data_IF_838771290350
#
_entry.id   IF_838771290350
#
_cell.length_a   1.000
_cell.length_b   1.000
_cell.length_c   1.000
_cell.angle_alpha   90.00
_cell.angle_beta   90.00
_cell.angle_gamma   90.00
#
_symmetry.space_group_name_H-M   'P 1'
#
loop_
_entity.id
_entity.type
_entity.pdbx_description
1 polymer ?
#
# COMPACT_ATOMS: atom_id res chain seq x y z
N UNK A 1 -22.14 -15.60 -5.45
CA UNK A 1 -21.18 -16.16 -4.08
C UNK A 1 -22.19 -16.31 -3.38
N UNK A 2 -22.15 -17.28 -2.21
CA UNK A 2 -23.00 -17.42 -1.35
C UNK A 2 -22.19 -17.38 0.25
N UNK A 3 -22.61 -16.38 0.95
CA UNK A 3 -22.12 -16.27 2.13
C UNK A 3 -23.10 -17.24 3.15
N UNK A 4 -22.61 -17.28 4.52
CA UNK A 4 -22.94 -18.64 5.08
C UNK A 4 -22.96 -18.41 6.62
N UNK A 5 -23.56 -18.50 7.50
CA UNK A 5 -23.43 -18.11 8.53
C UNK A 5 -22.10 -18.26 9.65
N UNK A 6 -21.29 -18.49 10.36
CA UNK A 6 -20.81 -18.35 11.21
C UNK A 6 -21.05 -19.03 11.86
N UNK A 7 -20.27 -20.55 12.00
CA UNK A 7 -20.83 -21.41 12.92
C UNK A 7 -19.95 -22.48 13.90
N UNK A 8 -19.93 -22.67 15.41
CA UNK A 8 -19.08 -23.26 15.85
C UNK A 8 -19.03 -24.62 15.44
N UNK A 9 -17.85 -25.43 15.20
CA UNK A 9 -17.94 -26.50 14.61
C UNK A 9 -18.34 -28.12 15.85
N UNK A 10 -18.93 -27.36 16.87
CA UNK A 10 -19.29 -28.53 18.02
C UNK A 10 -20.97 -28.53 17.81
N UNK A 11 -21.63 -27.50 17.09
CA UNK A 11 -22.92 -27.30 17.16
C UNK A 11 -23.49 -28.30 16.11
N UNK A 12 -23.68 -29.32 16.06
CA UNK A 12 -24.54 -30.39 14.82
C UNK A 12 -25.56 -29.93 14.31
N UNK A 13 -26.39 -29.00 15.20
CA UNK A 13 -27.17 -28.82 14.48
C UNK A 13 -27.13 -27.95 13.26
N UNK A 14 -26.65 -26.91 13.53
CA UNK A 14 -25.81 -26.11 12.37
C UNK A 14 -24.80 -26.53 11.86
N UNK A 15 -24.14 -27.59 11.73
CA UNK A 15 -23.41 -28.46 10.86
C UNK A 15 -24.30 -29.29 9.96
N UNK A 16 -25.58 -29.85 10.42
CA UNK A 16 -26.43 -30.24 9.72
C UNK A 16 -26.96 -29.60 8.26
N UNK A 17 -27.49 -28.22 9.41
CA UNK A 17 -27.65 -27.37 8.21
C UNK A 17 -27.07 -26.99 7.14
N UNK A 18 -25.70 -26.72 7.45
CA UNK A 18 -24.47 -26.36 6.27
C UNK A 18 -24.29 -27.85 4.91
N UNK A 19 -24.83 -28.46 6.02
CA UNK A 19 -24.86 -30.07 4.62
C UNK A 19 -25.57 -29.87 4.26
N UNK A 20 -26.93 -29.91 4.43
CA UNK A 20 -27.83 -30.02 3.48
C UNK A 20 -27.95 -28.70 2.47
N UNK A 21 -27.51 -27.67 3.08
CA UNK A 21 -27.75 -26.35 2.31
C UNK A 21 -26.71 -26.99 1.14
N UNK A 22 -25.19 -27.27 1.27
CA UNK A 22 -24.31 -27.92 0.30
C UNK A 22 -24.47 -28.92 -0.10
N UNK A 23 -25.30 -29.96 0.01
CA UNK A 23 -25.63 -30.94 -1.25
C UNK A 23 -27.07 -30.76 -1.95
N UNK A 24 -28.31 -29.50 -1.29
CA UNK A 24 -29.05 -28.95 -2.37
C UNK A 24 -28.14 -28.13 -3.52
N UNK A 25 -27.18 -27.63 -3.12
CA UNK A 25 -26.94 -26.22 -4.08
C UNK A 25 -25.77 -26.78 -4.95
N UNK A 26 -25.17 -28.02 -4.60
CA UNK A 26 -23.76 -28.57 -5.18
C UNK A 26 -22.79 -27.64 -5.78
N UNK A 27 -21.79 -27.30 -5.02
CA UNK A 27 -21.53 -25.87 -5.42
C UNK A 27 -20.22 -26.11 -6.05
N UNK A 28 -19.64 -25.89 -7.10
CA UNK A 28 -18.28 -25.99 -7.92
C UNK A 28 -17.10 -26.05 -6.72
N UNK A 29 -17.22 -25.33 -5.65
CA UNK A 29 -15.79 -24.71 -4.64
C UNK A 29 -16.52 -24.23 -3.55
N UNK A 30 -16.41 -25.16 -2.50
CA UNK A 30 -16.22 -24.86 -1.25
C UNK A 30 -14.93 -24.53 -0.68
N UNK A 31 -15.25 -23.05 -0.07
CA UNK A 31 -14.13 -22.28 0.76
C UNK A 31 -14.38 -22.05 2.09
N UNK A 32 -13.83 -22.77 2.94
CA UNK A 32 -13.31 -22.52 4.22
C UNK A 32 -12.37 -21.28 4.67
N UNK A 33 -13.00 -20.48 5.84
CA UNK A 33 -12.29 -19.26 6.23
C UNK A 33 -12.16 -19.04 7.11
N UNK A 34 -11.19 -18.56 7.63
CA UNK A 34 -10.14 -19.18 9.07
C UNK A 34 -9.42 -17.56 9.37
N UNK A 35 -9.23 -17.48 10.52
CA UNK A 35 -8.58 -16.32 11.06
C UNK A 35 -7.24 -17.03 11.13
N UNK A 36 -6.35 -15.76 10.76
CA UNK A 36 -4.89 -16.56 11.19
C UNK A 36 -3.89 -16.39 12.23
N UNK A 37 -5.04 -15.59 13.42
CA UNK A 37 -5.01 -15.72 15.00
C UNK A 37 -5.56 -16.25 15.22
N UNK A 38 -5.92 -17.41 14.89
CA UNK A 38 -6.84 -18.39 15.40
C UNK A 38 -5.97 -19.42 15.49
N UNK A 39 -5.15 -20.02 16.41
CA UNK A 39 -3.71 -20.84 16.87
C UNK A 39 -4.42 -22.23 16.20
N UNK A 40 -4.29 -23.21 17.71
CA UNK A 40 -4.89 -24.85 17.83
C UNK A 40 -6.28 -24.97 17.36
N UNK A 41 -6.77 -23.80 18.11
CA UNK A 41 -8.45 -24.35 17.32
C UNK A 41 -9.50 -24.34 16.16
N UNK A 42 -8.34 -23.35 15.62
CA UNK A 42 -8.84 -23.80 13.74
C UNK A 42 -8.13 -24.60 13.49
N UNK A 43 -7.21 -25.38 14.15
CA UNK A 43 -7.26 -26.81 13.15
C UNK A 43 -8.38 -27.43 13.41
N UNK A 44 -8.49 -28.13 15.09
CA UNK A 44 -9.64 -28.64 15.03
C UNK A 44 -10.85 -28.21 14.22
N UNK A 45 -11.27 -27.01 14.35
CA UNK A 45 -12.77 -27.13 13.45
C UNK A 45 -12.29 -27.03 11.76
N UNK A 46 -11.43 -26.57 11.11
CA UNK A 46 -11.15 -27.08 10.30
C UNK A 46 -10.93 -28.41 10.08
N UNK A 47 -10.77 -29.69 10.55
CA UNK A 47 -10.83 -31.00 10.56
C UNK A 47 -12.49 -31.10 10.62
N UNK A 48 -13.08 -30.58 11.46
CA UNK A 48 -14.83 -30.86 11.27
C UNK A 48 -15.54 -30.52 10.17
N UNK A 49 -15.42 -29.03 9.79
CA UNK A 49 -15.60 -28.94 8.70
C UNK A 49 -15.42 -29.64 7.59
N UNK A 50 -14.22 -30.07 7.48
CA UNK A 50 -13.44 -31.10 6.44
C UNK A 50 -14.43 -32.44 6.23
N UNK A 51 -13.93 -33.24 7.66
CA UNK A 51 -15.13 -34.40 7.53
C UNK A 51 -16.12 -34.23 7.07
N UNK A 52 -16.91 -33.34 7.34
CA UNK A 52 -18.35 -32.75 7.26
C UNK A 52 -18.38 -32.44 5.53
N UNK A 53 -17.98 -31.40 5.15
CA UNK A 53 -18.28 -30.63 3.81
C UNK A 53 -17.02 -31.07 2.83
N UNK A 54 -15.74 -31.67 3.23
CA UNK A 54 -15.19 -31.71 2.65
C UNK A 54 -14.24 -30.66 1.40
N UNK A 55 -14.35 -29.46 1.95
CA UNK A 55 -14.43 -28.06 1.18
C UNK A 55 -12.99 -28.41 0.26
N UNK A 56 -12.79 -27.33 -0.63
CA UNK A 56 -11.58 -27.63 -1.97
C UNK A 56 -10.99 -26.46 -1.47
N UNK A 57 -10.82 -25.37 -0.53
CA UNK A 57 -10.11 -24.39 -0.56
C UNK A 57 -9.99 -23.67 0.75
N UNK A 58 -8.85 -23.09 1.37
CA UNK A 58 -9.09 -22.16 2.55
C UNK A 58 -8.62 -20.46 1.98
N UNK A 59 -9.26 -19.77 2.79
CA UNK A 59 -9.21 -18.45 2.95
C UNK A 59 -8.11 -17.80 4.72
N UNK A 60 -7.37 -17.54 4.15
CA UNK A 60 -6.56 -17.03 5.69
C UNK A 60 -6.98 -15.47 5.70
N UNK A 61 -7.65 -15.12 6.81
CA UNK A 61 -8.08 -13.71 6.81
C UNK A 61 -7.08 -12.92 8.52
N UNK A 62 -6.77 -11.40 8.17
CA UNK A 62 -6.18 -11.04 9.79
C UNK A 62 -4.21 -11.42 9.27
N UNK A 63 -3.86 -11.77 8.13
CA UNK A 63 -2.65 -11.81 8.01
C UNK A 63 -1.79 -10.28 8.01
N UNK A 64 -2.65 -9.30 8.43
CA UNK A 64 -1.72 -7.87 8.66
C UNK A 64 -1.42 -8.01 10.41
N UNK A 65 -1.24 -8.82 10.90
CA UNK A 65 -1.53 -9.23 12.40
C UNK A 65 0.13 -9.51 12.50
N UNK A 66 0.41 -9.37 14.34
CA UNK A 66 1.77 -9.92 14.43
C UNK A 66 1.67 -11.69 14.08
N UNK A 67 0.93 -12.36 13.83
CA UNK A 67 0.62 -14.15 13.77
C UNK A 67 1.49 -13.82 12.58
N UNK A 68 2.47 -14.57 12.80
CA UNK A 68 3.81 -15.34 11.71
C UNK A 68 3.02 -16.57 11.08
N UNK A 69 1.63 -16.33 10.53
CA UNK A 69 1.11 -17.76 9.71
C UNK A 69 1.29 -18.94 10.49
N UNK A 70 1.66 -19.60 11.13
CA UNK A 70 1.52 -20.87 12.02
C UNK A 70 0.33 -22.14 11.66
N UNK A 71 -1.16 -20.91 11.91
CA UNK A 71 -2.51 -21.32 11.64
C UNK A 71 -2.50 -22.08 9.97
N UNK A 72 -1.16 -21.10 9.22
CA UNK A 72 -1.52 -21.91 7.45
C UNK A 72 -0.74 -23.00 7.20
N UNK A 73 0.28 -23.41 8.54
CA UNK A 73 0.82 -24.39 8.29
C UNK A 73 -0.05 -25.55 8.99
N UNK A 74 -0.60 -25.18 10.10
CA UNK A 74 -1.60 -26.33 10.88
C UNK A 74 -2.91 -26.71 10.38
N UNK A 75 -3.17 -25.89 9.19
CA UNK A 75 -4.36 -26.87 8.72
C UNK A 75 -3.88 -27.31 7.23
N UNK A 76 -2.96 -26.36 6.74
CA UNK A 76 -2.02 -27.64 5.24
C UNK A 76 -2.19 -28.38 5.98
N UNK A 77 -1.62 -29.15 6.94
CA UNK A 77 -0.98 -30.24 7.11
C UNK A 77 -2.01 -31.27 7.85
N UNK A 78 -3.33 -30.74 8.39
CA UNK A 78 -4.56 -31.14 9.02
C UNK A 78 -5.23 -31.98 7.70
N UNK A 79 -5.40 -30.68 6.93
CA UNK A 79 -6.74 -31.06 5.75
C UNK A 79 -6.25 -31.13 4.73
N UNK A 80 -4.80 -31.01 4.29
CA UNK A 80 -4.37 -31.61 3.19
C UNK A 80 -5.04 -30.33 1.80
N UNK A 81 -5.90 -29.44 2.22
CA UNK A 81 -6.43 -28.30 1.21
C UNK A 81 -5.76 -27.46 0.83
N UNK A 82 -5.43 -26.48 -0.28
CA UNK A 82 -4.91 -25.64 -1.19
C UNK A 82 -5.53 -24.21 0.30
N UNK A 83 -4.39 -23.26 0.10
CA UNK A 83 -4.75 -22.21 0.40
C UNK A 83 -4.50 -21.39 -0.87
N UNK A 84 -5.66 -20.99 -0.97
CA UNK A 84 -6.27 -19.65 -2.41
C UNK A 84 -5.81 -18.06 -2.39
N UNK A 85 -6.04 -18.34 -1.01
CA UNK A 85 -6.00 -16.68 -0.48
C UNK A 85 -5.54 -15.89 0.88
N UNK A 86 -5.46 -14.73 0.78
CA UNK A 86 -5.27 -13.72 1.96
C UNK A 86 -5.54 -12.61 2.13
N UNK A 87 -6.52 -12.53 3.46
CA UNK A 87 -6.64 -11.15 3.52
C UNK A 87 -5.91 -10.67 4.57
N UNK A 88 -5.22 -9.14 3.78
CA UNK A 88 -4.56 -8.52 4.55
C UNK A 88 -4.36 -6.77 5.14
N UNK A 89 -5.75 -6.89 5.07
CA UNK A 89 -7.17 -5.77 5.90
C UNK A 89 -8.34 -5.86 5.76
N UNK A 90 -8.76 -4.79 6.34
CA UNK A 90 -10.25 -5.09 6.37
C UNK A 90 -11.26 -4.24 5.12
N UNK A 91 -10.68 -3.35 3.97
CA UNK A 91 -11.07 -2.89 2.81
C UNK A 91 -11.03 -4.18 2.05
N UNK A 92 -11.97 -4.05 0.84
CA UNK A 92 -12.41 -4.84 -0.02
C UNK A 92 -11.14 -5.43 -0.95
N UNK A 93 -10.19 -3.35 -1.53
CA UNK A 93 -9.19 -4.33 -1.63
C UNK A 93 -8.21 -5.17 -1.26
N UNK A 94 -8.34 -5.49 0.38
CA UNK A 94 -6.89 -6.25 1.17
C UNK A 94 -7.45 -7.44 1.06
N UNK A 95 -7.92 -8.37 0.00
CA UNK A 95 -7.82 -9.78 -0.56
C UNK A 95 -7.12 -10.16 -1.95
N UNK A 96 -5.79 -10.69 -1.07
CA UNK A 96 -4.83 -11.47 -2.30
C UNK A 96 -4.67 -12.50 -2.75
N UNK A 97 -3.83 -12.98 -3.29
CA UNK A 97 -3.68 -14.64 -4.08
C UNK A 97 -2.51 -14.83 -2.79
N UNK A 98 -2.74 -16.33 -2.19
CA UNK A 98 -2.02 -17.34 -1.12
C UNK A 98 -0.68 -17.61 -2.38
N UNK A 99 0.32 -16.83 -1.66
CA UNK A 99 1.98 -17.56 -2.57
C UNK A 99 2.62 -18.30 -1.23
N UNK A 100 3.01 -19.49 -1.60
CA UNK A 100 3.48 -20.18 -0.61
C UNK A 100 5.08 -19.59 0.29
N UNK A 101 5.70 -19.31 -1.42
CA UNK A 101 7.49 -18.92 -0.91
C UNK A 101 7.44 -17.75 -0.25
N UNK A 102 6.23 -16.67 -0.15
CA UNK A 102 6.08 -15.13 0.47
C UNK A 102 5.78 -15.55 1.80
N UNK A 103 4.57 -16.18 2.16
CA UNK A 103 4.30 -16.82 3.32
C UNK A 103 5.74 -17.85 4.07
N UNK A 104 6.74 -18.61 3.40
CA UNK A 104 7.59 -18.89 4.16
C UNK A 104 8.81 -18.16 4.20
N UNK A 105 8.57 -17.00 3.64
CA UNK A 105 9.96 -16.00 3.97
C UNK A 105 9.35 -15.36 5.10
N UNK A 106 7.96 -14.68 5.09
CA UNK A 106 7.53 -14.31 6.49
C UNK A 106 7.75 -14.93 8.00
N UNK A 107 7.63 -16.41 7.44
CA UNK A 107 7.80 -17.08 9.11
C UNK A 107 8.93 -16.82 9.29
N UNK A 108 10.07 -17.19 8.32
CA UNK A 108 11.55 -17.55 8.50
C UNK A 108 12.24 -15.81 8.52
N UNK A 109 11.09 -14.74 9.07
CA UNK A 109 11.61 -13.26 9.02
C UNK A 109 12.66 -12.57 8.14
N UNK A 110 12.41 -13.17 6.56
CA UNK A 110 13.17 -12.98 5.71
C UNK A 110 12.33 -11.47 4.79
N UNK A 111 11.01 -11.85 5.31
CA UNK A 111 10.13 -11.03 4.06
C UNK A 111 10.19 -9.60 3.99
N UNK A 112 11.06 -8.97 4.68
CA UNK A 112 11.62 -7.46 4.23
C UNK A 112 12.59 -7.21 2.87
N UNK A 113 13.18 -8.07 2.75
CA UNK A 113 14.25 -7.52 1.92
C UNK A 113 13.48 -8.12 0.48
N UNK A 114 12.73 -8.95 -0.27
CA UNK A 114 11.92 -9.58 -1.25
C UNK A 114 10.87 -8.78 -1.78
N UNK A 115 9.63 -8.39 -0.46
CA UNK A 115 8.55 -7.26 -0.57
C UNK A 115 9.56 -5.57 -1.08
N UNK A 116 10.60 -5.24 -0.40
CA UNK A 116 11.15 -4.17 -0.81
C UNK A 116 11.65 -3.90 -2.42
N UNK A 117 12.05 -5.12 -3.00
CA UNK A 117 12.63 -5.22 -4.42
C UNK A 117 11.57 -5.63 -5.03
N UNK A 118 10.47 -6.37 -4.91
CA UNK A 118 9.23 -6.17 -5.52
C UNK A 118 8.18 -4.82 -5.92
N UNK A 119 7.71 -4.62 -4.48
CA UNK A 119 7.53 -2.67 -4.59
C UNK A 119 8.50 -1.61 -5.17
N UNK A 120 9.44 -2.31 -5.18
CA UNK A 120 10.63 -0.73 -5.63
C UNK A 120 10.64 -0.97 -7.18
N UNK A 121 9.98 -2.60 -7.51
CA UNK A 121 10.06 -2.43 -9.10
C UNK A 121 8.76 -2.63 -9.64
N UNK A 122 7.27 -2.92 -8.83
CA UNK A 122 6.24 -2.36 -9.31
C UNK A 122 5.98 -0.05 -9.41
N UNK A 123 6.72 0.18 -8.87
CA UNK A 123 6.91 1.62 -8.66
C UNK A 123 7.56 2.55 -9.69
N UNK A 124 8.46 1.63 -10.37
CA UNK A 124 9.43 2.12 -11.78
C UNK A 124 8.59 2.12 -12.85
N UNK A 125 7.92 2.25 -12.70
CA UNK A 125 7.68 2.67 -14.68
C UNK A 125 8.70 3.06 -15.20
N UNK A 126 9.62 2.26 -15.94
CA UNK A 126 10.61 3.06 -16.87
C UNK A 126 10.34 3.68 -17.97
N UNK A 127 9.32 4.02 -18.19
CA UNK A 127 9.12 4.84 -18.97
C UNK A 127 8.74 6.35 -18.73
N UNK A 128 7.62 6.46 -17.22
CA UNK A 128 7.80 7.88 -16.63
C UNK A 128 9.28 8.21 -16.41
N UNK A 129 9.84 7.17 -15.40
CA UNK A 129 10.97 7.55 -15.18
C UNK A 129 11.92 8.45 -16.83
N UNK A 130 12.07 7.17 -17.27
CA UNK A 130 12.40 7.92 -18.99
C UNK A 130 11.78 9.84 -19.50
N UNK A 131 10.64 9.41 -19.27
CA UNK A 131 9.92 10.96 -19.69
C UNK A 131 10.29 12.24 -18.20
N UNK A 132 10.52 11.91 -17.29
CA UNK A 132 10.71 12.39 -16.26
C UNK A 132 12.47 13.28 -15.87
N UNK A 133 13.46 12.39 -16.68
CA UNK A 133 14.79 12.39 -16.59
C UNK A 133 14.85 13.70 -18.11
N UNK A 134 13.85 12.99 -19.04
CA UNK A 134 14.12 14.09 -20.52
C UNK A 134 13.64 15.37 -20.00
N UNK A 135 12.48 15.53 -19.60
CA UNK A 135 11.66 16.86 -18.70
C UNK A 135 12.60 17.71 -17.98
N UNK A 136 13.30 17.20 -16.71
CA UNK A 136 14.21 17.61 -16.24
C UNK A 136 15.68 17.98 -16.63
N UNK A 137 15.87 17.05 -17.94
CA UNK A 137 17.25 17.62 -18.89
C UNK A 137 16.54 18.81 -19.72
N UNK A 138 15.79 19.00 -20.05
CA UNK A 138 15.40 20.39 -21.02
C UNK A 138 14.87 21.19 -19.81
N UNK A 139 14.58 21.55 -18.63
CA UNK A 139 14.75 22.32 -17.44
C UNK A 139 13.16 22.96 -17.49
N UNK A 140 12.31 22.06 -17.99
CA UNK A 140 10.55 21.87 -18.27
C UNK A 140 9.83 20.78 -17.46
N UNK A 141 10.58 21.14 -16.07
CA UNK A 141 9.51 20.38 -15.08
C UNK A 141 9.18 21.74 -14.30
N UNK A 142 7.65 21.49 -14.33
CA UNK A 142 6.81 22.19 -13.84
C UNK A 142 5.66 21.64 -12.56
N UNK A 143 4.51 22.25 -12.25
CA UNK A 143 3.79 22.37 -11.29
C UNK A 143 3.22 21.14 -11.68
N UNK A 144 2.47 20.78 -12.59
CA UNK A 144 2.00 19.19 -13.39
C UNK A 144 2.65 18.47 -13.35
N UNK A 145 3.88 18.39 -12.78
CA UNK A 145 4.58 17.12 -12.47
C UNK A 145 5.03 16.89 -11.34
N UNK A 146 5.55 18.22 -10.69
CA UNK A 146 5.00 18.12 -8.87
C UNK A 146 4.26 17.57 -8.51
N UNK A 147 3.05 17.84 -9.34
CA UNK A 147 1.76 17.30 -8.60
C UNK A 147 1.44 15.78 -9.04
N UNK A 148 1.76 15.47 -9.85
CA UNK A 148 1.85 14.07 -10.45
C UNK A 148 3.04 13.04 -9.74
N UNK A 149 4.05 13.67 -8.96
CA UNK A 149 4.89 13.05 -8.60
C UNK A 149 4.31 12.87 -7.15
N UNK A 150 4.05 13.92 -6.01
CA UNK A 150 2.97 13.98 -4.83
C UNK A 150 2.24 12.67 -4.81
N UNK A 151 1.43 12.76 -6.25
CA UNK A 151 0.40 12.04 -6.50
C UNK A 151 0.51 10.87 -6.42
N UNK A 152 1.99 10.49 -6.87
CA UNK A 152 2.78 9.02 -7.04
C UNK A 152 3.31 8.62 -5.69
N UNK A 153 3.80 9.23 -5.16
CA UNK A 153 4.25 9.16 -3.51
C UNK A 153 3.10 8.60 -2.54
N UNK A 154 2.08 9.26 -2.89
CA UNK A 154 0.84 8.96 -1.98
C UNK A 154 -0.23 8.17 -2.41
N UNK A 155 0.13 7.24 -3.78
CA UNK A 155 -0.47 5.91 -4.16
C UNK A 155 0.62 4.88 -3.20
N UNK A 156 1.60 5.17 -3.26
CA UNK A 156 2.74 4.12 -2.66
C UNK A 156 2.61 4.16 -1.17
N UNK A 157 1.75 4.69 -0.60
CA UNK A 157 1.32 4.66 1.19
C UNK A 157 0.98 5.67 1.85
N UNK A 158 0.53 4.86 2.76
CA UNK A 158 0.65 6.50 4.27
C UNK A 158 1.80 6.61 4.25
N UNK A 159 2.28 8.41 4.43
CA UNK A 159 3.35 8.79 4.94
C UNK A 159 4.09 8.15 6.25
N UNK A 160 3.54 7.27 7.17
CA UNK A 160 4.16 7.15 7.97
C UNK A 160 4.84 5.65 8.26
N UNK A 161 4.71 4.75 6.78
CA UNK A 161 5.68 4.03 6.38
C UNK A 161 6.61 4.38 5.86
N UNK A 162 6.69 5.26 5.75
CA UNK A 162 8.15 6.06 4.76
C UNK A 162 8.93 6.89 5.42
N UNK A 163 8.45 7.51 6.40
CA UNK A 163 9.02 8.37 7.62
C UNK A 163 10.23 6.87 8.16
N UNK A 164 9.25 5.75 8.77
CA UNK A 164 10.13 5.03 10.26
C UNK A 164 11.11 4.08 8.92
N UNK A 165 11.25 4.48 7.82
CA UNK A 165 12.32 4.12 6.81
C UNK A 165 13.78 5.05 6.63
N UNK A 166 13.37 6.42 7.12
CA UNK A 166 14.64 7.61 7.08
C UNK A 166 15.62 7.82 8.30
N UNK A 167 16.96 6.91 8.42
CA UNK A 167 17.75 7.03 9.47
C UNK A 167 18.21 8.29 9.66
N UNK A 168 17.68 8.27 11.05
CA UNK A 168 17.56 9.41 11.92
C UNK A 168 16.50 10.59 12.48
N UNK A 169 15.19 9.99 11.43
CA UNK A 169 13.75 10.32 11.58
C UNK A 169 13.39 10.07 12.87
N UNK A 170 13.61 9.23 13.87
CA UNK A 170 12.97 9.18 15.10
C UNK A 170 12.56 10.02 15.53
N UNK A 171 12.83 11.71 15.64
CA UNK A 171 11.90 12.48 16.55
C UNK A 171 10.86 13.02 15.76
N UNK A 172 10.65 12.73 14.82
CA UNK A 172 9.10 13.02 13.79
C UNK A 172 8.03 11.78 14.04
N UNK A 173 7.22 12.67 14.76
CA UNK A 173 6.09 11.56 14.85
C UNK A 173 5.24 11.08 14.65
N UNK A 174 4.68 9.97 13.63
CA UNK A 174 4.07 9.54 12.31
C UNK A 174 2.28 10.11 12.16
N UNK A 175 2.01 10.78 13.92
CA UNK A 175 0.86 11.59 13.80
C UNK A 175 0.65 13.24 13.70
N UNK A 176 1.92 13.39 13.34
CA UNK A 176 2.60 14.77 13.00
C UNK A 176 2.03 15.33 11.39
N UNK A 177 1.87 13.45 11.03
CA UNK A 177 2.19 14.43 9.38
C UNK A 177 0.52 14.44 8.77
N UNK A 178 0.14 15.42 8.67
CA UNK A 178 -1.04 16.02 7.78
C UNK A 178 -1.75 15.43 6.70
N UNK A 179 -2.33 14.64 6.30
CA UNK A 179 -2.71 13.55 5.34
C UNK A 179 -4.00 14.50 4.13
N UNK A 180 -4.32 15.71 5.34
CA UNK A 180 -5.03 16.81 4.14
C UNK A 180 -4.05 18.00 3.62
N UNK A 181 -2.92 17.80 4.27
CA UNK A 181 -1.47 18.89 3.89
C UNK A 181 -1.44 18.99 2.23
N UNK A 182 -1.19 17.64 1.40
CA UNK A 182 -1.31 17.31 0.22
C UNK A 182 -2.71 18.08 -0.54
N UNK A 183 -4.19 17.42 -0.10
CA UNK A 183 -5.39 18.40 -0.83
C UNK A 183 -4.79 19.97 -0.59
N UNK A 184 -4.52 20.29 0.30
CA UNK A 184 -4.20 22.04 -0.04
C UNK A 184 -3.56 22.33 -0.89
N UNK A 185 -2.19 21.58 -1.04
CA UNK A 185 -1.22 21.67 -2.29
C UNK A 185 -2.28 21.37 -3.31
N UNK A 186 -2.39 20.65 -3.56
CA UNK A 186 -3.50 20.18 -4.80
C UNK A 186 -4.52 21.57 -5.51
N UNK A 187 -5.32 21.72 -3.95
CA UNK A 187 -5.96 22.81 -4.68
C UNK A 187 -5.04 23.78 -5.02
N UNK A 188 -4.14 24.44 -4.39
CA UNK A 188 -2.82 25.74 -5.01
C UNK A 188 -3.10 25.65 -6.35
N UNK A 189 -2.32 24.45 -6.71
CA UNK A 189 -1.75 23.95 -7.68
C UNK A 189 -2.99 24.30 -8.66
N UNK A 190 -4.16 23.84 -8.58
CA UNK A 190 -5.09 23.33 -9.59
C UNK A 190 -5.57 25.08 -9.74
N UNK A 191 -5.51 26.01 -8.86
CA UNK A 191 -5.39 27.31 -9.34
C UNK A 191 -5.02 28.38 -9.87
N UNK A 192 -3.50 27.64 -10.31
CA UNK A 192 -3.25 28.42 -11.43
C UNK A 192 -3.22 27.90 -12.95
N UNK A 193 -2.99 28.93 -13.57
CA UNK A 193 -3.27 28.90 -15.08
C UNK A 193 -1.81 28.09 -15.50
N UNK A 194 -2.43 27.44 -16.75
CA UNK A 194 -1.74 26.09 -17.63
C UNK A 194 0.20 26.80 -17.78
N UNK A 195 -0.15 28.16 -18.16
CA UNK A 195 1.15 28.94 -18.14
C UNK A 195 1.92 29.39 -17.29
N UNK A 196 1.41 29.06 -15.72
CA UNK A 196 1.99 29.64 -14.19
C UNK A 196 2.24 28.47 -14.01
N UNK A 197 1.44 27.07 -14.77
CA UNK A 197 2.26 24.97 -14.13
C UNK A 197 2.86 25.36 -15.13
N UNK A 198 3.52 25.50 -15.87
CA UNK A 198 4.55 25.25 -16.80
C UNK A 198 5.67 25.99 -16.57
N UNK A 199 5.68 27.65 -16.13
CA UNK A 199 6.79 28.53 -15.91
C UNK A 199 6.67 29.27 -14.58
N UNK A 200 6.60 28.48 -13.59
CA UNK A 200 6.62 29.24 -12.34
C UNK A 200 7.75 30.55 -12.06
N UNK A 201 8.56 30.80 -12.91
CA UNK A 201 9.26 31.97 -12.88
C UNK A 201 7.96 32.84 -12.89
N UNK A 202 6.85 32.88 -13.37
CA UNK A 202 5.70 34.00 -13.86
C UNK A 202 4.88 34.57 -12.84
N UNK A 203 5.24 33.65 -11.38
CA UNK A 203 4.25 33.82 -10.05
C UNK A 203 4.76 35.17 -9.66
N UNK A 204 4.67 36.01 -10.29
CA UNK A 204 4.21 37.65 -9.43
C UNK A 204 3.42 37.54 -8.39
N UNK A 205 3.50 38.70 -7.42
CA UNK A 205 2.49 39.00 -5.83
C UNK A 205 1.31 39.20 -6.13
N UNK A 206 0.92 39.79 -7.46
CA UNK A 206 -0.91 39.54 -7.99
C UNK A 206 -1.36 38.20 -8.30
N UNK A 207 -0.50 37.21 -9.00
CA UNK A 207 -1.07 36.10 -9.39
C UNK A 207 -0.97 35.17 -7.98
N UNK A 208 -0.21 34.94 -7.09
CA UNK A 208 -0.29 34.44 -6.00
C UNK A 208 -1.04 35.13 -5.04
N UNK A 209 -1.55 36.30 -5.00
CA UNK A 209 -3.11 36.62 -4.62
C UNK A 209 -3.91 36.12 -4.72
N UNK A 210 -4.06 35.82 -5.89
CA UNK A 210 -5.27 35.56 -7.48
C UNK A 210 -5.06 33.76 -6.80
N UNK A 211 -4.07 32.96 -6.47
CA UNK A 211 -4.14 31.30 -6.77
C UNK A 211 -4.38 31.34 -4.98
N UNK A 212 -3.97 32.31 -3.97
CA UNK A 212 -4.25 31.99 -2.44
C UNK A 212 -6.08 32.16 -2.37
N UNK A 213 -6.18 32.89 -3.08
CA UNK A 213 -8.07 33.72 -3.05
C UNK A 213 -8.48 31.97 -3.50
N UNK A 214 -8.34 31.70 -5.07
CA UNK A 214 -9.08 30.79 -5.51
C UNK A 214 -8.96 28.78 -4.81
N UNK A 215 -7.73 29.03 -4.49
CA UNK A 215 -7.36 27.33 -3.40
C UNK A 215 -8.10 27.63 -1.90
N UNK A 216 -8.28 28.69 -1.45
CA UNK A 216 -8.88 29.10 -0.08
C UNK A 216 -8.29 29.01 0.85
N UNK A 217 -6.57 29.21 -0.03
CA UNK A 217 -5.36 29.42 0.98
C UNK A 217 -4.66 30.75 1.15
N UNK A 218 -3.46 30.99 2.15
CA UNK A 218 -3.00 31.67 2.31
C UNK A 218 -1.75 32.03 1.40
N UNK A 219 -1.39 33.71 1.09
CA UNK A 219 -0.68 33.94 -0.05
C UNK A 219 0.71 32.98 0.91
N UNK A 220 1.05 32.59 2.40
CA UNK A 220 1.88 32.47 3.13
C UNK A 220 2.11 31.43 2.26
N UNK A 221 0.94 30.37 2.68
CA UNK A 221 0.82 28.79 1.89
C UNK A 221 1.53 28.82 0.49
N UNK A 222 1.21 29.34 -0.37
CA UNK A 222 1.29 29.30 -1.76
C UNK A 222 3.14 29.59 -1.83
N UNK A 223 3.37 30.46 -0.89
CA UNK A 223 5.05 30.77 -0.95
C UNK A 223 5.67 29.89 -0.29
N UNK A 224 5.39 29.10 0.55
CA UNK A 224 6.00 27.45 1.34
C UNK A 224 5.60 26.55 0.20
N UNK A 225 4.69 26.47 -1.06
CA UNK A 225 4.39 25.96 -1.93
C UNK A 225 5.89 26.06 -2.84
N UNK A 226 5.96 27.38 -3.36
CA UNK A 226 6.94 28.00 -4.08
C UNK A 226 8.61 27.29 -3.78
N UNK A 227 8.88 27.50 -2.80
CA UNK A 227 9.89 26.93 -1.63
C UNK A 227 10.08 25.44 -1.89
N UNK A 228 9.28 24.96 -1.44
CA UNK A 228 9.01 23.29 -1.42
C UNK A 228 9.67 22.71 -3.05
N UNK A 229 8.84 23.67 -3.99
CA UNK A 229 8.96 23.23 -5.38
C UNK A 229 10.53 23.67 -5.60
N UNK A 230 10.68 24.76 -5.50
CA UNK A 230 12.25 25.40 -5.47
C UNK A 230 13.52 24.32 -5.33
N UNK A 231 13.03 23.75 -3.93
CA UNK A 231 14.02 22.82 -3.63
C UNK A 231 13.90 21.24 -3.98
N UNK A 232 12.93 20.70 -4.38
CA UNK A 232 13.05 19.64 -4.92
C UNK A 232 13.60 19.84 -6.58
N UNK A 233 13.59 20.61 -6.78
CA UNK A 233 13.91 20.76 -8.36
C UNK A 233 15.11 21.47 -8.83
N UNK A 234 15.68 21.44 -7.10
CA UNK A 234 17.13 21.58 -7.09
C UNK A 234 18.15 20.12 -6.90
N UNK A 235 17.06 19.78 -5.88
CA UNK A 235 17.62 18.40 -5.45
C UNK A 235 17.56 17.43 -6.77
N UNK A 236 16.79 17.87 -7.47
CA UNK A 236 16.21 16.84 -9.08
C UNK A 236 17.69 17.37 -9.96
N UNK A 237 17.82 18.32 -10.22
CA UNK A 237 19.11 18.95 -10.67
C UNK A 237 20.43 18.40 -10.00
N UNK A 238 20.58 18.20 -8.89
CA UNK A 238 21.93 17.47 -8.38
C UNK A 238 21.89 16.06 -8.55
N UNK A 239 20.75 15.48 -8.62
CA UNK A 239 20.69 14.01 -8.77
C UNK A 239 21.25 14.08 -10.45
N UNK A 240 20.98 14.80 -11.00
CA UNK A 240 20.71 14.11 -12.62
C UNK A 240 22.49 14.61 -12.94
N UNK A 241 23.12 15.80 -11.79
CA UNK A 241 24.35 15.95 -12.40
C UNK A 241 25.56 14.80 -11.92
N UNK A 242 24.89 14.20 -11.65
CA UNK A 242 26.03 12.93 -11.07
C UNK A 242 25.79 12.62 -9.84
N UNK A 243 25.00 13.01 -8.85
CA UNK A 243 24.78 12.81 -7.63
C UNK A 243 23.75 11.48 -7.21
N UNK A 244 23.55 10.64 -7.71
CA UNK A 244 23.25 9.82 -7.63
C UNK A 244 24.17 8.57 -6.89
N UNK A 245 25.16 8.61 -7.13
CA UNK A 245 26.64 7.98 -6.92
C UNK A 245 26.92 8.64 -5.21
N UNK A 246 26.80 9.61 -5.72
CA UNK A 246 26.73 10.73 -4.16
C UNK A 246 25.53 10.15 -2.82
N UNK A 247 24.62 10.32 -3.10
CA UNK A 247 23.36 9.95 -2.57
C UNK A 247 23.22 8.51 -2.04
N UNK A 248 23.96 7.51 -3.19
CA UNK A 248 24.49 5.87 -2.56
C UNK A 248 25.06 5.69 -1.44
N UNK A 249 26.32 7.04 -1.90
CA UNK A 249 27.87 6.57 -0.93
C UNK A 249 27.32 7.08 0.54
N UNK A 250 26.32 7.96 0.55
CA UNK A 250 25.75 8.24 1.94
C UNK A 250 24.71 7.29 2.50
N UNK A 251 23.86 6.87 1.71
CA UNK A 251 22.49 5.24 1.96
C UNK A 251 24.17 4.16 2.73
N UNK A 252 24.96 4.15 1.78
CA UNK A 252 26.31 3.06 2.40
C UNK A 252 27.06 3.11 3.61
N UNK A 253 27.03 3.97 4.06
CA UNK A 253 27.66 4.52 5.03
C UNK A 253 26.68 4.78 6.69
N UNK A 254 25.49 4.28 6.62
CA UNK A 254 24.67 3.74 7.50
C UNK A 254 24.65 2.69 7.80
#
# INVERSE_FOLDING_TARGET
MIDTAGRLAVDEVLMDEISAIHKSVSPSETLFVVDSMTGQDAVNTAKVFHDRLNFDGVILTKLDGDTRGGAALSIKSVVDKPIKFIGTGEKLDALDLFYPDRMAERILGMGDVVSLVERAQQVFDEEQAKKIQQKVKKNSFGFDDFLAQIKQVQKMGSMKDLVGMIPGANKISPDEIDEDAFKGIEAIIQSMTPKERSQPKLLNHSRKKRIALGSGSNVEDVNRLIKQFEQMQKMMKMVQKGGASKLMQMMKGI
#
